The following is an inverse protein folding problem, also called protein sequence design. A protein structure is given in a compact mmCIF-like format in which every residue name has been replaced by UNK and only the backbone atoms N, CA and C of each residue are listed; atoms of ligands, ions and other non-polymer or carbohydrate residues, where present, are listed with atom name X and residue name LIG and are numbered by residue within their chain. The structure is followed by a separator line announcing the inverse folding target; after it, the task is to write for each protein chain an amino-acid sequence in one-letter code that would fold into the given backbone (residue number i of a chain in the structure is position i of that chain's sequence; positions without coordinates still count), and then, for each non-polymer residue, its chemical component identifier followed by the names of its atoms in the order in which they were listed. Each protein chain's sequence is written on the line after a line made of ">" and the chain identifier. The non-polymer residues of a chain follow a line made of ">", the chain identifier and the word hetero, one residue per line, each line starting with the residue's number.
data_IF_322796627511
#
_entry.id   IF_322796627511
#
_cell.length_a   1.000
_cell.length_b   1.000
_cell.length_c   1.000
_cell.angle_alpha   90.00
_cell.angle_beta   90.00
_cell.angle_gamma   90.00
#
_symmetry.space_group_name_H-M   'P 1'
#
loop_
_entity.id
_entity.type
_entity.pdbx_description
1 polymer ?
#
# COMPACT_ATOMS: atom_id res chain seq x y z
N UNK A 1 3.06 21.85 3.23
CA UNK A 1 2.63 22.02 2.23
C UNK A 1 4.09 22.08 1.34
N UNK A 2 4.04 21.34 0.39
CA UNK A 2 4.99 21.45 -0.46
C UNK A 2 5.94 19.68 -0.53
N UNK A 3 5.51 19.21 0.17
CA UNK A 3 5.77 17.31 0.24
C UNK A 3 4.82 16.63 -0.37
N UNK A 4 4.14 17.17 -0.88
CA UNK A 4 2.52 16.43 -1.50
C UNK A 4 3.30 16.20 -2.57
N UNK A 5 3.76 16.68 -3.55
CA UNK A 5 4.66 16.84 -4.92
C UNK A 5 5.35 16.06 -4.96
N UNK A 6 6.84 15.84 -3.76
CA UNK A 6 7.55 15.01 -3.63
C UNK A 6 7.55 13.37 -3.84
N UNK A 7 6.36 13.27 -2.42
CA UNK A 7 5.79 11.72 -2.08
C UNK A 7 4.99 11.12 -3.18
N UNK A 8 3.76 12.12 -4.15
CA UNK A 8 3.70 11.50 -5.47
C UNK A 8 4.52 11.54 -6.12
N UNK A 9 5.69 11.96 -7.10
CA UNK A 9 6.54 11.80 -8.09
C UNK A 9 7.19 10.25 -7.03
N UNK A 10 7.62 10.40 -6.08
CA UNK A 10 8.10 9.23 -5.57
C UNK A 10 7.05 7.81 -5.71
N UNK A 11 5.80 7.91 -5.44
CA UNK A 11 4.83 6.89 -6.07
C UNK A 11 4.63 6.08 -7.45
N UNK A 12 4.59 7.75 -8.34
CA UNK A 12 4.50 7.03 -9.46
C UNK A 12 5.74 6.60 -10.07
N UNK A 13 7.05 7.39 -9.42
CA UNK A 13 8.06 6.47 -10.00
C UNK A 13 8.64 4.85 -9.64
N UNK A 14 8.05 4.61 -8.85
CA UNK A 14 8.25 3.42 -8.04
C UNK A 14 7.12 2.31 -8.59
N UNK A 15 5.78 3.06 -9.01
CA UNK A 15 4.96 2.52 -9.65
C UNK A 15 4.69 1.68 -11.29
N UNK A 16 6.13 2.95 -11.94
CA UNK A 16 6.22 2.65 -13.25
C UNK A 16 7.35 2.11 -13.32
N UNK A 17 8.73 2.15 -12.85
CA UNK A 17 9.54 1.40 -12.72
C UNK A 17 10.01 -0.14 -12.42
N UNK A 18 9.11 -0.20 -11.47
CA UNK A 18 8.92 -1.55 -10.67
C UNK A 18 7.88 -2.78 -11.11
N UNK A 19 7.64 -3.71 -10.47
CA UNK A 19 6.92 -4.72 -10.53
C UNK A 19 6.66 -5.45 -9.35
N UNK A 20 5.54 -5.80 -8.67
CA UNK A 20 5.05 -6.76 -7.77
C UNK A 20 5.61 -5.90 -6.38
N UNK A 21 5.50 -4.78 -6.54
CA UNK A 21 5.09 -3.84 -5.08
C UNK A 21 3.95 -4.26 -4.28
N UNK A 22 4.06 -4.10 -3.25
CA UNK A 22 2.69 -4.10 -2.68
C UNK A 22 2.50 -2.37 -1.82
N UNK A 23 1.21 -1.82 -1.91
CA UNK A 23 1.17 -0.63 -1.88
C UNK A 23 -0.06 -0.79 -0.19
N UNK A 24 0.70 -0.42 0.82
CA UNK A 24 -0.20 -0.41 1.82
C UNK A 24 -1.05 0.85 2.12
N UNK A 25 -2.22 1.18 1.82
CA UNK A 25 -2.88 2.94 1.93
C UNK A 25 -3.88 2.89 2.64
N UNK A 26 -3.24 3.28 3.91
CA UNK A 26 -3.95 3.37 5.01
C UNK A 26 -4.66 4.97 5.29
N UNK A 27 -6.05 4.63 5.23
CA UNK A 27 -7.13 6.08 5.34
C UNK A 27 -6.84 6.61 3.91
N UNK A 28 -8.10 7.42 3.69
CA UNK A 28 -8.50 8.22 2.60
C UNK A 28 -7.42 8.78 2.00
N UNK A 29 -6.46 9.69 2.55
CA UNK A 29 -5.45 10.23 1.80
C UNK A 29 -4.73 9.61 0.83
N UNK A 30 -4.34 8.74 1.87
CA UNK A 30 -3.07 7.41 1.22
C UNK A 30 -3.73 6.43 0.14
N UNK A 31 -5.18 6.43 0.12
CA UNK A 31 -5.83 5.93 -0.71
C UNK A 31 -6.01 6.71 -1.93
N UNK A 32 -5.96 8.14 -1.86
CA UNK A 32 -6.35 9.15 -3.21
C UNK A 32 -4.68 8.99 -4.27
N UNK A 33 -3.64 9.13 -3.42
CA UNK A 33 -2.19 9.12 -3.80
C UNK A 33 -2.29 8.07 -4.65
N UNK A 34 -2.92 6.74 -4.09
CA UNK A 34 -2.67 5.46 -4.90
C UNK A 34 -3.66 5.12 -5.42
N UNK A 35 -4.53 5.92 -6.48
CA UNK A 35 -5.15 6.02 -7.31
C UNK A 35 -5.30 5.48 -8.90
N UNK A 36 -3.99 5.68 -9.16
CA UNK A 36 -3.47 5.78 -10.12
C UNK A 36 -2.33 4.80 -10.17
N UNK A 37 -1.98 3.97 -9.62
CA UNK A 37 -1.46 2.31 -9.21
C UNK A 37 -2.14 1.45 -9.85
N UNK A 38 -1.42 1.24 -10.57
CA UNK A 38 -1.83 -0.25 -11.39
C UNK A 38 -2.07 -1.97 -10.86
N UNK A 39 -3.30 -2.02 -10.74
CA UNK A 39 -3.39 -3.03 -10.06
C UNK A 39 -2.98 -4.61 -10.48
N UNK A 40 -2.77 -4.20 -11.84
CA UNK A 40 -2.42 -5.54 -12.47
C UNK A 40 -0.84 -5.97 -12.42
N UNK A 41 0.07 -5.04 -12.08
CA UNK A 41 1.47 -5.06 -12.04
C UNK A 41 1.91 -5.25 -9.90
N UNK A 42 0.64 -4.69 -9.42
CA UNK A 42 0.94 -4.58 -8.29
C UNK A 42 0.20 -4.89 -6.89
N UNK A 43 0.09 -5.38 -5.95
CA UNK A 43 -0.60 -5.60 -4.42
C UNK A 43 -1.05 -4.16 -4.17
N UNK A 44 -2.36 -3.98 -4.23
CA UNK A 44 -2.89 -2.49 -3.31
C UNK A 44 -4.10 -2.80 -2.29
N UNK A 45 -3.41 -3.14 -1.06
CA UNK A 45 -4.37 -3.01 0.14
C UNK A 45 -5.00 -2.05 0.86
N UNK A 46 -6.00 -1.83 0.78
CA UNK A 46 -6.81 -0.08 1.20
C UNK A 46 -7.51 -1.04 2.78
N UNK A 47 -7.18 -0.04 3.69
CA UNK A 47 -8.11 0.10 4.91
C UNK A 47 -8.16 1.21 5.52
N UNK A 48 -8.85 1.41 6.76
CA UNK A 48 -9.18 2.85 7.14
C UNK A 48 -7.89 3.26 7.91
N UNK A 49 -7.47 4.33 8.31
CA UNK A 49 -5.97 4.89 9.03
C UNK A 49 -6.03 3.84 10.47
N UNK A 50 -5.25 3.49 10.97
CA UNK A 50 -4.76 2.31 12.06
C UNK A 50 -5.31 3.49 13.77
N UNK A 51 -5.46 4.98 13.05
CA UNK A 51 -5.51 5.85 14.18
C UNK A 51 -6.93 5.58 14.82
N UNK A 52 -6.83 5.70 16.37
CA UNK A 52 -8.18 5.16 17.28
C UNK A 52 -9.65 5.77 16.59
N UNK A 53 -9.49 7.00 16.22
CA UNK A 53 -10.92 7.27 15.46
C UNK A 53 -11.00 6.58 14.31
N UNK A 54 -10.27 5.90 13.42
CA UNK A 54 -11.00 4.73 12.50
C UNK A 54 -10.13 3.49 12.96
N UNK A 55 -9.65 2.92 13.51
CA UNK A 55 -9.02 1.51 13.25
C UNK A 55 -10.00 0.64 13.43
N UNK A 56 -11.13 0.80 14.70
CA UNK A 56 -12.48 -0.37 14.67
C UNK A 56 -13.11 -0.40 13.63
N UNK A 57 -12.90 0.99 12.37
CA UNK A 57 -14.13 0.42 10.92
C UNK A 57 -13.29 -0.30 9.76
N UNK A 58 -12.27 -0.84 10.31
CA UNK A 58 -11.73 -2.18 9.44
C UNK A 58 -10.37 -1.96 8.98
N UNK A 59 -9.42 -1.36 10.05
CA UNK A 59 -7.77 -1.62 10.34
C UNK A 59 -7.97 -2.43 11.08
N UNK A 60 -8.71 -2.78 12.07
CA UNK A 60 -7.81 -4.14 12.88
C UNK A 60 -9.36 -5.52 12.60
N UNK A 61 -8.06 -6.30 12.53
CA UNK A 61 -8.23 -7.83 11.56
C UNK A 61 -8.02 -7.68 9.88
N UNK A 62 -7.43 -6.80 9.11
CA UNK A 62 -7.78 -6.12 7.75
C UNK A 62 -6.64 -7.33 7.45
N UNK A 63 -5.80 -8.07 8.08
CA UNK A 63 -4.23 -8.97 7.95
C UNK A 63 -3.96 -8.34 6.69
N UNK A 64 -3.05 -7.07 7.08
CA UNK A 64 -2.22 -6.33 5.66
C UNK A 64 -0.61 -7.62 5.45
N UNK A 65 -0.09 -7.53 6.75
CA UNK A 65 0.73 -7.89 6.43
C UNK A 65 0.88 -9.50 6.22
N UNK A 66 0.50 -10.44 6.58
CA UNK A 66 0.12 -11.47 6.20
C UNK A 66 -0.02 -11.56 4.60
N UNK A 67 -1.18 -10.99 4.03
CA UNK A 67 -1.29 -10.80 2.89
C UNK A 67 -0.27 -9.91 1.70
N UNK A 68 0.45 -9.22 2.22
CA UNK A 68 1.86 -9.06 1.89
C UNK A 68 3.24 -9.72 1.57
N UNK A 69 3.03 -10.49 3.01
CA UNK A 69 4.06 -11.89 2.46
C UNK A 69 3.47 -12.59 1.46
N UNK A 70 2.19 -13.47 1.53
CA UNK A 70 1.47 -14.02 0.73
C UNK A 70 1.64 -13.69 -0.78
N UNK A 71 1.60 -12.51 -0.91
CA UNK A 71 2.31 -11.60 -2.23
C UNK A 71 3.81 -11.76 -2.92
N UNK A 72 4.06 -11.11 -2.01
CA UNK A 72 5.85 -11.20 -2.85
C UNK A 72 6.03 -12.96 -2.66
N UNK A 73 5.44 -13.91 -1.72
CA UNK A 73 6.47 -14.99 -2.05
C UNK A 73 5.38 -16.05 -3.46
N UNK A 74 4.55 -15.48 -3.65
CA UNK A 74 3.63 -15.57 -4.74
C UNK A 74 4.43 -15.64 -6.24
N UNK A 75 5.28 -14.43 -5.80
CA UNK A 75 6.04 -13.52 -6.89
C UNK A 75 7.59 -14.09 -6.74
N UNK A 76 8.16 -15.02 -6.17
CA UNK A 76 9.25 -14.98 -5.97
C UNK A 76 10.23 -14.31 -5.02
N UNK A 77 9.65 -13.25 -3.98
CA UNK A 77 10.24 -11.97 -3.41
C UNK A 77 10.40 -12.70 -2.30
N UNK A 78 11.23 -12.26 -1.40
CA UNK A 78 11.64 -12.36 0.06
C UNK A 78 10.75 -12.19 0.84
N UNK A 79 9.71 -12.63 1.94
CA UNK A 79 8.82 -11.86 2.71
C UNK A 79 9.78 -11.19 3.79
N UNK A 80 9.02 -9.97 3.69
CA UNK A 80 9.25 -8.92 5.23
C UNK A 80 9.09 -9.72 6.85
N UNK A 81 10.15 -9.84 7.45
CA UNK A 81 9.75 -9.81 8.60
C UNK A 81 9.93 -8.69 9.62
N UNK A 82 8.27 -8.82 10.11
CA UNK A 82 7.75 -7.74 10.44
C UNK A 82 8.13 -7.14 11.54
#
# INVERSE_FOLDING_TARGET
>A
KGWEEFTDAVIWHLANEREHLVFLLWGAYAQRKGENIDPNKHLILKSPHPSPLSANRGFFGNRHFSKTNEYLIAHGKTPIDW
#
